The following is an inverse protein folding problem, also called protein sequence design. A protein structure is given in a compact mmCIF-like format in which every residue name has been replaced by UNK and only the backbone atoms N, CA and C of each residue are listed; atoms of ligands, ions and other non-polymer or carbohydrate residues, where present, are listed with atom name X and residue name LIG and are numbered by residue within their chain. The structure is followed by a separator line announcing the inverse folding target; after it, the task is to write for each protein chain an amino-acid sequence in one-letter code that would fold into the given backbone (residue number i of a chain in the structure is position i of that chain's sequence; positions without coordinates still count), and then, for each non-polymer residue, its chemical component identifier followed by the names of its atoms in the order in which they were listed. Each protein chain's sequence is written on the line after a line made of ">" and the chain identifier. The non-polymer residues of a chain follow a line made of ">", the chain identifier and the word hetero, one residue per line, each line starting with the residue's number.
data_IF_765613998840
#
_entry.id   IF_765613998840
#
_cell.length_a   1.000
_cell.length_b   1.000
_cell.length_c   1.000
_cell.angle_alpha   90.00
_cell.angle_beta   90.00
_cell.angle_gamma   90.00
#
_symmetry.space_group_name_H-M   'P 1'
#
loop_
_entity.id
_entity.type
_entity.pdbx_description
1 polymer ?
#
# COMPACT_ATOMS: atom_id res chain seq x y z
N UNK A 1 17.87 14.44 -1.66
CA UNK A 1 18.35 13.65 -2.67
C UNK A 1 17.68 12.60 -3.44
N UNK A 2 17.20 12.68 -4.54
CA UNK A 2 16.65 11.69 -5.66
C UNK A 2 17.44 10.65 -5.18
N UNK A 3 17.27 9.23 -4.65
CA UNK A 3 18.11 7.85 -4.73
C UNK A 3 17.88 7.49 -6.26
N UNK A 4 18.94 7.56 -6.63
CA UNK A 4 19.47 7.04 -7.84
C UNK A 4 19.20 5.13 -7.97
N UNK A 5 18.82 5.09 -9.22
CA UNK A 5 18.13 3.28 -8.68
C UNK A 5 19.33 2.43 -8.55
N UNK A 6 20.99 2.95 -9.15
CA UNK A 6 21.88 1.99 -8.64
C UNK A 6 22.13 1.65 -6.91
N UNK A 7 22.05 3.08 -6.25
CA UNK A 7 22.12 3.33 -4.97
C UNK A 7 20.97 2.39 -4.30
N UNK A 8 20.00 2.15 -4.91
CA UNK A 8 19.02 1.51 -4.34
C UNK A 8 19.16 0.09 -4.22
N UNK A 9 19.24 0.18 -5.78
CA UNK A 9 20.11 -1.70 -6.20
C UNK A 9 21.21 -2.30 -4.97
N UNK A 10 21.97 -1.37 -4.59
CA UNK A 10 23.05 -1.99 -3.46
C UNK A 10 22.68 -1.82 -2.39
N UNK A 11 21.56 -0.96 -1.69
CA UNK A 11 20.98 -1.21 -0.20
C UNK A 11 20.03 -2.08 0.07
N UNK A 12 19.29 -2.66 -1.24
CA UNK A 12 18.77 -4.20 -1.15
C UNK A 12 19.32 -4.87 -1.01
N UNK A 13 20.56 -4.70 -2.06
CA UNK A 13 21.89 -6.35 -2.00
C UNK A 13 22.08 -6.59 -0.84
N UNK A 14 22.91 -5.15 0.37
CA UNK A 14 23.28 -5.15 1.29
C UNK A 14 22.48 -5.41 2.55
N UNK A 15 21.03 -4.82 2.26
CA UNK A 15 19.84 -5.55 3.16
C UNK A 15 19.46 -6.97 3.07
N UNK A 16 19.70 -7.43 1.73
CA UNK A 16 19.54 -9.02 1.84
C UNK A 16 20.43 -10.00 2.52
N UNK A 17 21.73 -9.15 2.42
CA UNK A 17 22.65 -10.39 3.13
C UNK A 17 22.80 -10.35 4.15
N UNK A 18 21.98 -9.20 5.16
CA UNK A 18 21.63 -9.32 6.26
C UNK A 18 20.43 -9.77 7.04
N UNK A 19 19.63 -10.56 6.38
CA UNK A 19 17.83 -10.52 6.35
C UNK A 19 17.81 -11.79 7.68
N UNK A 20 18.70 -12.10 8.15
CA UNK A 20 18.65 -13.16 9.12
C UNK A 20 18.80 -12.30 10.18
N UNK A 21 19.52 -11.23 10.05
CA UNK A 21 19.19 -10.41 11.40
C UNK A 21 18.55 -8.85 11.97
N UNK A 22 17.56 -9.15 10.55
CA UNK A 22 16.88 -8.01 10.49
C UNK A 22 15.70 -7.81 11.35
N UNK A 23 14.99 -6.51 11.77
CA UNK A 23 13.90 -6.47 12.52
C UNK A 23 13.08 -6.74 11.78
N UNK A 24 11.41 -7.26 12.22
CA UNK A 24 10.20 -6.95 11.53
C UNK A 24 10.53 -5.63 10.56
N UNK A 25 10.15 -5.01 11.19
CA UNK A 25 10.40 -3.27 10.28
C UNK A 25 11.23 -3.58 9.29
N UNK A 26 12.52 -3.82 9.76
CA UNK A 26 13.38 -3.36 8.27
C UNK A 26 13.12 -4.72 7.41
N UNK A 27 12.75 -5.91 7.26
CA UNK A 27 12.22 -6.59 6.95
C UNK A 27 10.71 -5.89 5.77
N UNK A 28 10.11 -5.46 6.41
CA UNK A 28 8.92 -4.59 5.52
C UNK A 28 9.44 -3.13 4.84
N UNK A 29 10.84 -2.89 5.48
CA UNK A 29 11.17 -1.92 4.56
C UNK A 29 11.82 -2.24 3.46
N UNK A 30 12.72 -3.53 3.25
CA UNK A 30 13.29 -4.10 2.39
C UNK A 30 12.37 -4.53 1.09
N UNK A 31 11.46 -5.09 1.97
CA UNK A 31 10.10 -5.34 0.91
C UNK A 31 9.50 -4.23 0.13
N UNK A 32 9.20 -2.85 0.78
CA UNK A 32 8.80 -1.77 0.38
C UNK A 32 9.97 -1.30 -0.86
N UNK A 33 11.29 -1.60 -0.64
CA UNK A 33 12.40 -0.92 -1.35
C UNK A 33 12.42 -2.03 -3.10
N UNK A 34 11.82 -2.93 -2.36
CA UNK A 34 12.37 -3.87 -3.99
C UNK A 34 11.07 -3.82 -4.69
N UNK A 35 9.39 -3.68 -3.88
CA UNK A 35 8.65 -3.35 -4.75
C UNK A 35 8.75 -1.99 -5.58
N UNK A 36 9.37 -0.77 -4.68
CA UNK A 36 9.62 0.39 -5.65
C UNK A 36 10.99 0.16 -7.05
N UNK A 37 11.64 -0.87 -6.62
CA UNK A 37 12.06 -1.03 -7.64
C UNK A 37 11.53 -1.87 -8.60
N UNK A 38 10.83 -2.61 -8.97
CA UNK A 38 9.92 -3.55 -9.61
C UNK A 38 8.71 -2.75 -10.06
N UNK A 39 8.47 -1.71 -9.72
CA UNK A 39 7.53 -0.42 -9.45
C UNK A 39 5.53 -1.33 -9.45
N UNK A 40 5.98 -2.26 -8.63
CA UNK A 40 4.82 -2.65 -8.06
C UNK A 40 4.42 -2.12 -7.05
N UNK A 41 3.09 -1.07 -7.56
CA UNK A 41 2.11 -0.97 -6.36
C UNK A 41 1.35 -1.89 -5.83
N UNK A 42 1.60 -2.10 -4.70
CA UNK A 42 0.50 -3.13 -3.70
C UNK A 42 0.07 -1.97 -2.99
N UNK A 43 -1.49 -2.30 -3.59
CA UNK A 43 -2.51 -0.95 -2.43
C UNK A 43 -3.06 -2.21 -1.74
N UNK A 44 -2.41 -1.41 -0.19
CA UNK A 44 -3.24 -1.70 0.80
C UNK A 44 -4.98 -1.94 0.73
N UNK A 45 -5.56 -3.32 0.84
CA UNK A 45 -7.12 -3.39 0.87
C UNK A 45 -7.24 -2.96 2.53
N UNK A 46 -7.86 -1.94 2.47
CA UNK A 46 -8.01 -1.76 4.12
C UNK A 46 -9.32 -2.85 4.66
N UNK A 47 -9.45 -3.90 4.01
CA UNK A 47 -10.59 -4.35 4.85
C UNK A 47 -9.38 -5.84 4.68
N UNK A 48 -9.28 -6.41 5.79
CA UNK A 48 -8.38 -7.36 6.22
C UNK A 48 -9.28 -8.81 6.37
N UNK A 49 -10.80 -8.69 6.56
CA UNK A 49 -11.72 -9.57 6.01
C UNK A 49 -12.66 -9.46 4.98
N UNK A 50 -13.81 -10.58 4.60
CA UNK A 50 -14.48 -10.64 3.44
C UNK A 50 -15.90 -10.01 4.22
N UNK A 51 -15.98 -9.94 5.41
CA UNK A 51 -16.99 -9.08 6.12
C UNK A 51 -16.87 -7.71 6.04
N UNK A 52 -15.67 -7.24 6.56
CA UNK A 52 -15.28 -5.90 6.51
C UNK A 52 -15.77 -5.07 5.06
N UNK A 53 -15.21 -5.94 3.90
CA UNK A 53 -14.98 -5.63 2.68
C UNK A 53 -16.80 -5.39 2.20
N UNK A 54 -17.42 -6.46 2.84
CA UNK A 54 -18.98 -6.58 2.37
C UNK A 54 -19.45 -5.52 3.07
N UNK A 55 -19.35 -4.71 4.61
CA UNK A 55 -19.51 -3.51 5.04
C UNK A 55 -19.18 -1.72 4.24
N UNK A 56 -17.72 -1.93 3.94
CA UNK A 56 -17.46 -0.94 3.28
C UNK A 56 -18.29 -0.80 1.83
N UNK A 57 -18.53 -1.42 1.13
CA UNK A 57 -19.48 -1.23 -0.12
C UNK A 57 -20.73 -1.18 0.10
N UNK A 58 -21.15 -2.00 1.42
CA UNK A 58 -22.52 -1.38 1.97
C UNK A 58 -22.38 0.13 1.98
N UNK A 59 -21.69 1.03 2.85
CA UNK A 59 -21.44 1.92 3.54
C UNK A 59 -21.41 3.12 2.08
N UNK A 60 -20.42 3.09 1.07
CA UNK A 60 -20.24 3.49 -0.16
C UNK A 60 -21.36 3.63 -0.60
N UNK A 61 -22.32 2.92 -1.03
CA UNK A 61 -23.68 2.32 -1.64
C UNK A 61 -24.97 2.87 -0.95
N UNK A 62 -24.65 3.56 -0.05
CA UNK A 62 -25.63 4.20 0.50
C UNK A 62 -25.51 5.45 1.02
N UNK A 63 -23.77 5.96 0.90
CA UNK A 63 -23.61 7.70 0.68
C UNK A 63 -23.69 7.74 -0.45
N UNK A 64 -23.50 6.93 -1.60
CA UNK A 64 -23.84 7.41 -3.45
C UNK A 64 -25.34 7.47 -3.47
N UNK A 65 -26.11 6.72 -2.53
CA UNK A 65 -27.76 6.67 -2.82
C UNK A 65 -27.88 8.05 -2.44
N UNK A 66 -27.73 8.37 -1.03
CA UNK A 66 -27.73 9.59 -0.50
C UNK A 66 -27.32 11.26 -1.03
N UNK A 67 -26.29 10.56 -1.60
CA UNK A 67 -25.77 11.98 -2.33
C UNK A 67 -27.09 12.35 -3.70
N UNK A 68 -26.97 11.37 -4.24
CA UNK A 68 -28.03 11.07 -5.58
C UNK A 68 -29.38 11.59 -5.00
N UNK A 69 -29.80 11.12 -4.18
CA UNK A 69 -31.39 12.11 -3.31
C UNK A 69 -31.33 13.04 -3.60
N UNK A 70 -29.87 13.59 -2.54
CA UNK A 70 -30.17 15.50 -2.43
C UNK A 70 -29.40 16.06 -3.48
N UNK A 71 -29.31 15.66 -4.64
CA UNK A 71 -28.37 16.74 -6.14
C UNK A 71 -27.00 17.25 -4.98
N UNK A 72 -26.37 16.50 -4.44
CA UNK A 72 -25.31 17.07 -4.63
C UNK A 72 -23.95 16.80 -5.43
N UNK A 73 -23.84 17.44 -6.15
CA UNK A 73 -22.68 17.78 -7.24
C UNK A 73 -21.33 18.03 -6.55
N UNK A 74 -20.54 17.26 -6.50
CA UNK A 74 -19.16 17.05 -6.02
C UNK A 74 -18.62 17.91 -7.40
N UNK A 75 -18.33 19.67 -6.24
CA UNK A 75 -17.53 20.18 -7.01
C UNK A 75 -16.41 19.88 -7.19
#
# INVERSE_FOLDING_TARGET
>A
MVQDYYSLKRRIRDLRIKYPQLSIDEKLNLLNLELKIEAKYIKGNDCHTKAEKKKLKQKILEIRRHNAKNHIENK
#
